data_IF_447257882709
#
_entry.id   IF_447257882709
#
_cell.length_a   1.000
_cell.length_b   1.000
_cell.length_c   1.000
_cell.angle_alpha   90.00
_cell.angle_beta   90.00
_cell.angle_gamma   90.00
#
_symmetry.space_group_name_H-M   'P 1'
#
loop_
_entity.id
_entity.type
_entity.pdbx_description
1 polymer ?
#
# COMPACT_ATOMS: atom_id res chain seq x y z
N UNK A 1 -39.22 46.48 19.30
CA UNK A 1 -39.64 46.43 18.77
C UNK A 1 -40.81 45.41 17.98
N UNK A 2 -41.48 45.98 17.08
CA UNK A 2 -42.56 45.84 16.33
C UNK A 2 -42.37 44.41 15.60
N UNK A 3 -43.28 43.45 15.76
CA UNK A 3 -42.88 41.93 15.19
C UNK A 3 -43.82 42.06 13.94
N UNK A 4 -42.85 42.81 13.01
CA UNK A 4 -42.75 42.84 11.51
C UNK A 4 -42.18 41.60 11.03
N UNK A 5 -42.73 40.91 9.71
CA UNK A 5 -41.46 39.77 8.86
C UNK A 5 -40.42 40.51 7.88
N UNK A 6 -39.08 40.03 8.75
CA UNK A 6 -37.71 39.91 8.31
C UNK A 6 -37.80 39.17 6.96
N UNK A 7 -36.81 39.77 6.00
CA UNK A 7 -36.16 39.12 4.50
C UNK A 7 -34.85 39.24 4.97
N UNK A 8 -34.43 38.43 4.25
CA UNK A 8 -33.13 37.30 4.34
C UNK A 8 -32.63 37.74 2.83
N UNK A 9 -31.11 38.05 2.51
CA UNK A 9 -30.09 38.36 1.47
C UNK A 9 -28.70 38.21 1.50
N UNK A 10 -28.49 36.63 1.41
CA UNK A 10 -26.96 36.83 1.61
C UNK A 10 -26.09 36.80 0.42
N UNK A 11 -24.62 37.56 0.10
CA UNK A 11 -24.37 37.30 -1.19
C UNK A 11 -22.78 37.33 -0.79
N UNK A 12 -22.42 36.10 -1.40
CA UNK A 12 -20.57 36.50 -1.23
C UNK A 12 -20.06 37.44 -1.69
N UNK A 13 -19.32 38.39 -1.17
CA UNK A 13 -18.52 39.73 -1.75
C UNK A 13 -17.00 38.93 -1.48
N UNK A 14 -16.40 37.87 -1.56
CA UNK A 14 -15.14 37.94 -1.80
C UNK A 14 -14.86 37.24 -3.15
N UNK A 15 -13.99 37.64 -3.91
CA UNK A 15 -13.84 37.75 -5.59
C UNK A 15 -13.87 35.91 -5.94
N UNK A 16 -13.38 35.76 -4.97
CA UNK A 16 -13.00 33.93 -5.67
C UNK A 16 -12.41 33.27 -4.54
N UNK A 17 -12.75 31.89 -4.87
CA UNK A 17 -13.88 31.28 -5.54
C UNK A 17 -14.88 31.57 -4.76
N UNK A 18 -16.06 31.39 -6.19
CA UNK A 18 -17.52 32.16 -6.45
C UNK A 18 -17.89 30.49 -5.44
N UNK A 19 -18.84 30.47 -4.48
CA UNK A 19 -19.79 29.37 -4.15
C UNK A 19 -21.06 29.61 -4.48
N UNK A 20 -21.99 28.68 -4.74
CA UNK A 20 -23.53 28.56 -4.80
C UNK A 20 -23.81 28.08 -3.27
N UNK A 21 -24.43 29.62 -2.89
CA UNK A 21 -25.41 29.60 -1.31
C UNK A 21 -26.37 29.25 -2.00
N UNK A 22 -27.29 27.75 -0.98
CA UNK A 22 -28.51 27.04 -1.08
C UNK A 22 -29.39 28.14 -0.09
N UNK A 23 -30.55 28.62 -0.60
CA UNK A 23 -31.29 29.14 0.35
C UNK A 23 -30.67 30.73 0.64
N UNK A 24 -30.27 31.15 -0.16
CA UNK A 24 -29.53 32.58 -0.31
C UNK A 24 -30.61 33.59 0.07
N UNK A 25 -31.87 33.41 0.19
CA UNK A 25 -32.76 34.53 0.90
C UNK A 25 -33.44 33.72 2.59
N UNK A 26 -32.73 32.74 2.83
CA UNK A 26 -33.44 32.34 4.01
C UNK A 26 -32.55 32.84 4.95
N UNK A 27 -33.15 32.73 6.16
CA UNK A 27 -32.29 32.84 7.99
C UNK A 27 -31.08 31.99 7.67
N UNK A 28 -30.95 30.98 7.20
CA UNK A 28 -29.84 30.06 7.34
C UNK A 28 -29.47 28.98 6.16
N UNK A 29 -28.64 30.31 5.18
CA UNK A 29 -27.86 29.80 3.98
C UNK A 29 -26.94 28.59 4.21
N UNK A 30 -26.60 27.96 3.39
CA UNK A 30 -25.87 26.31 3.12
C UNK A 30 -25.15 26.62 1.84
N UNK A 31 -23.58 26.16 1.90
CA UNK A 31 -23.19 26.14 0.92
C UNK A 31 -21.77 24.72 1.29
N UNK A 32 -21.06 24.46 -0.43
CA UNK A 32 -20.72 23.05 0.12
C UNK A 32 -19.37 23.28 -0.35
N UNK A 33 -18.41 23.53 0.57
CA UNK A 33 -17.01 23.36 0.49
C UNK A 33 -16.31 21.97 -0.05
N UNK A 34 -15.43 22.62 -1.60
CA UNK A 34 -14.63 21.92 -2.69
C UNK A 34 -13.30 21.08 -1.95
N UNK A 35 -12.95 20.12 -1.43
CA UNK A 35 -12.30 19.63 -0.82
C UNK A 35 -10.46 20.01 -1.32
N UNK A 36 -10.45 20.36 -2.95
CA UNK A 36 -9.50 20.01 -3.95
C UNK A 36 -8.87 21.47 -3.84
N UNK A 37 -9.25 22.56 -2.42
CA UNK A 37 -8.00 23.50 -2.38
C UNK A 37 -6.49 23.30 -1.95
N UNK A 38 -5.67 23.24 -2.63
CA UNK A 38 -4.40 23.61 -1.89
C UNK A 38 -3.77 24.74 -1.65
N UNK A 39 -4.78 25.62 -1.33
CA UNK A 39 -4.55 26.98 -0.79
C UNK A 39 -5.63 27.34 0.33
N UNK A 40 -4.78 27.86 1.41
CA UNK A 40 -5.85 28.47 1.69
C UNK A 40 -7.00 29.73 1.43
N UNK A 41 -8.11 29.29 2.12
CA UNK A 41 -9.21 30.68 1.25
C UNK A 41 -9.65 31.22 2.10
N UNK A 42 -10.62 32.46 2.21
CA UNK A 42 -11.35 33.21 3.13
C UNK A 42 -12.52 33.16 2.11
N UNK A 43 -13.82 32.83 2.05
CA UNK A 43 -14.88 33.36 1.39
C UNK A 43 -16.06 34.28 2.70
N UNK A 44 -15.89 35.38 1.98
CA UNK A 44 -16.67 36.20 2.91
C UNK A 44 -18.00 36.70 2.42
N UNK A 45 -19.32 36.40 3.05
CA UNK A 45 -20.50 36.90 2.96
C UNK A 45 -21.12 37.97 3.75
N UNK A 46 -22.11 38.56 3.19
CA UNK A 46 -22.97 39.76 3.47
C UNK A 46 -24.12 39.18 3.35
N UNK A 47 -24.92 39.42 4.89
CA UNK A 47 -26.08 38.97 5.26
C UNK A 47 -26.52 41.05 4.77
N UNK A 48 -27.79 41.03 4.36
CA UNK A 48 -28.92 41.78 4.43
C UNK A 48 -30.08 41.12 4.60
N UNK A 49 -30.54 42.22 5.86
CA UNK A 49 -31.81 42.35 6.62
C UNK A 49 -32.85 42.87 6.21
N UNK A 50 -33.84 42.82 5.89
CA UNK A 50 -34.95 43.69 5.28
C UNK A 50 -36.11 43.45 6.08
N UNK A 51 -36.62 44.80 6.75
CA UNK A 51 -38.13 44.52 7.54
C UNK A 51 -39.41 45.25 6.80
N UNK A 52 -40.28 45.13 7.14
CA UNK A 52 -41.49 45.17 6.66
C UNK A 52 -42.24 46.40 6.29
N UNK A 53 -41.45 47.19 6.63
CA UNK A 53 -41.30 48.74 6.03
C UNK A 53 -40.32 48.98 5.26
N UNK A 54 -39.42 48.40 4.74
CA UNK A 54 -38.27 48.13 3.62
C UNK A 54 -37.05 49.08 4.41
N UNK A 55 -36.40 48.92 5.77
CA UNK A 55 -35.49 49.52 6.02
C UNK A 55 -34.47 48.10 6.17
N UNK A 56 -33.24 48.34 6.04
CA UNK A 56 -32.19 47.13 5.55
C UNK A 56 -30.83 48.00 6.63
N UNK A 57 -30.11 46.53 7.11
CA UNK A 57 -29.24 46.50 8.08
C UNK A 57 -28.20 45.45 7.08
N UNK A 58 -26.89 45.62 7.32
CA UNK A 58 -26.13 44.48 6.81
C UNK A 58 -25.01 44.25 7.50
N UNK A 59 -24.62 43.08 8.05
CA UNK A 59 -23.66 42.54 8.13
C UNK A 59 -22.57 41.28 8.12
N UNK A 60 -21.13 40.99 7.99
CA UNK A 60 -20.32 40.47 6.90
C UNK A 60 -20.18 39.10 8.13
N UNK A 61 -19.82 38.32 7.30
CA UNK A 61 -19.17 36.40 8.18
C UNK A 61 -17.31 36.12 7.08
N UNK A 62 -16.90 35.87 7.79
CA UNK A 62 -15.74 34.93 7.10
C UNK A 62 -15.71 34.00 7.45
N UNK A 63 -15.66 32.96 6.50
CA UNK A 63 -15.40 31.93 6.35
C UNK A 63 -13.90 31.26 5.99
N UNK A 64 -12.83 30.81 6.66
CA UNK A 64 -11.91 30.19 6.61
C UNK A 64 -11.86 28.81 6.12
N UNK A 65 -11.63 28.51 4.94
CA UNK A 65 -10.98 26.89 4.54
C UNK A 65 -9.72 26.74 4.48
N UNK A 66 -9.76 25.84 5.19
CA UNK A 66 -7.97 25.16 5.26
C UNK A 66 -7.35 24.74 3.76
N UNK A 67 -6.47 25.14 3.52
CA UNK A 67 -5.99 23.99 2.43
C UNK A 67 -5.98 22.70 2.82
N UNK A 68 -6.10 21.87 1.50
CA UNK A 68 -5.84 20.21 1.47
C UNK A 68 -4.18 19.67 1.86
N UNK A 69 -3.85 18.85 3.10
CA UNK A 69 -2.63 18.95 3.29
C UNK A 69 -2.54 17.24 2.56
N UNK A 70 -1.53 17.37 1.78
CA UNK A 70 -1.09 15.39 1.25
C UNK A 70 -1.08 14.40 2.54
N UNK A 71 -1.56 13.51 2.16
CA UNK A 71 -1.27 12.18 2.91
C UNK A 71 -0.23 11.98 3.34
N UNK A 72 0.29 11.08 4.28
CA UNK A 72 1.29 9.98 4.45
C UNK A 72 1.28 9.27 4.05
N UNK A 73 2.08 8.73 3.05
CA UNK A 73 2.14 6.87 2.86
C UNK A 73 3.40 6.29 3.58
N UNK A 74 2.87 4.86 4.40
CA UNK A 74 3.63 3.85 4.48
C UNK A 74 3.46 3.05 3.80
N UNK A 75 4.53 2.53 3.03
CA UNK A 75 4.86 1.59 2.44
C UNK A 75 4.88 -0.17 3.31
N UNK A 76 5.15 0.37 4.83
CA UNK A 76 5.18 -1.07 5.72
C UNK A 76 6.69 -1.35 5.76
N UNK A 77 7.05 -2.14 6.77
CA UNK A 77 8.58 -2.57 6.90
C UNK A 77 9.39 -3.54 6.02
N UNK A 78 10.38 -3.33 5.91
CA UNK A 78 11.51 -4.20 5.07
C UNK A 78 10.75 -5.52 5.34
N UNK A 79 11.05 -6.61 4.11
CA UNK A 79 10.52 -8.60 4.73
C UNK A 79 12.41 -8.78 4.07
N UNK A 80 12.30 -10.19 4.93
CA UNK A 80 13.10 -10.98 4.08
C UNK A 80 12.95 -12.38 4.03
N UNK A 81 12.92 -12.75 2.47
CA UNK A 81 11.79 -13.69 2.43
C UNK A 81 12.65 -15.01 1.36
N UNK A 82 12.24 -16.11 1.06
CA UNK A 82 12.46 -17.30 0.49
C UNK A 82 11.94 -17.53 -0.74
N UNK A 83 12.82 -17.61 -1.90
CA UNK A 83 12.10 -18.85 -2.79
C UNK A 83 11.10 -19.52 -2.58
N UNK A 84 10.21 -19.04 -3.48
CA UNK A 84 8.42 -19.62 -3.45
C UNK A 84 8.13 -19.01 -2.48
N UNK A 85 7.79 -18.08 -1.86
CA UNK A 85 6.93 -17.47 -0.79
C UNK A 85 6.30 -16.66 -1.32
N UNK A 86 5.31 -16.51 -1.01
CA UNK A 86 4.18 -15.53 -1.60
C UNK A 86 4.32 -14.08 -0.51
N UNK A 87 4.77 -13.00 -1.09
CA UNK A 87 5.07 -11.71 -0.58
C UNK A 87 3.68 -10.79 -0.73
N UNK A 88 3.50 -9.69 0.46
CA UNK A 88 2.18 -9.08 0.39
C UNK A 88 3.17 -7.96 1.12
N UNK A 89 2.66 -6.89 0.17
CA UNK A 89 3.31 -5.46 0.65
C UNK A 89 1.96 -4.84 1.28
N UNK A 90 1.79 -3.74 1.86
CA UNK A 90 0.85 -3.25 2.78
C UNK A 90 0.82 -1.62 2.92
N UNK A 91 0.09 -1.21 2.38
CA UNK A 91 -0.07 0.81 2.31
C UNK A 91 -1.19 0.88 3.18
N UNK A 92 -1.78 -0.15 4.23
CA UNK A 92 -2.61 0.52 5.10
C UNK A 92 -2.40 1.41 6.20
N UNK A 93 -0.78 1.42 6.72
CA UNK A 93 -0.60 2.67 7.68
C UNK A 93 -0.96 3.93 6.70
N UNK A 94 -1.05 4.33 5.70
CA UNK A 94 -0.95 5.67 5.32
C UNK A 94 -2.43 6.14 5.68
N UNK A 95 -2.52 7.63 5.56
CA UNK A 95 -2.84 8.51 6.30
C UNK A 95 -3.34 10.09 5.83
N UNK A 96 -4.34 9.91 5.49
CA UNK A 96 -4.80 11.40 5.49
C UNK A 96 -5.31 12.48 6.51
N UNK A 97 -4.23 13.36 6.83
CA UNK A 97 -4.96 14.45 8.15
C UNK A 97 -6.04 15.21 7.75
N UNK A 98 -6.71 15.27 6.87
CA UNK A 98 -8.08 15.69 6.59
C UNK A 98 -9.41 14.47 6.76
N UNK A 99 -8.85 13.07 6.38
CA UNK A 99 -9.58 12.06 6.33
C UNK A 99 -10.09 11.79 5.29
N UNK A 100 -9.55 12.42 3.98
CA UNK A 100 -10.00 11.82 2.71
C UNK A 100 -9.80 10.62 1.86
N UNK A 101 -10.60 9.88 1.15
CA UNK A 101 -10.49 8.60 1.08
C UNK A 101 -8.93 8.48 -0.32
N UNK A 102 -8.38 7.38 -0.10
CA UNK A 102 -7.06 7.23 -0.54
C UNK A 102 -7.08 6.52 -1.34
N UNK A 103 -6.54 6.81 -2.66
CA UNK A 103 -5.63 5.57 -3.61
C UNK A 103 -4.01 5.20 -3.86
N UNK A 104 -4.02 4.17 -4.05
CA UNK A 104 -2.74 3.05 -3.90
C UNK A 104 -2.46 3.26 -5.08
N UNK A 105 -1.00 3.11 -5.39
CA UNK A 105 -0.29 2.42 -6.53
C UNK A 105 1.23 2.32 -6.35
N UNK A 106 1.54 1.02 -6.67
CA UNK A 106 2.95 0.16 -6.26
C UNK A 106 3.54 0.01 -7.38
N UNK A 107 4.66 0.28 -7.69
CA UNK A 107 5.70 0.14 -8.70
C UNK A 107 7.18 -0.64 -8.08
N UNK A 108 7.74 -1.55 -8.45
CA UNK A 108 8.70 -1.91 -8.94
C UNK A 108 10.16 -0.70 -9.03
N UNK A 109 11.03 -0.41 -8.29
CA UNK A 109 11.84 0.71 -8.52
C UNK A 109 13.40 0.05 -8.75
N UNK A 110 13.95 -1.13 -8.55
CA UNK A 110 14.69 -1.64 -8.41
C UNK A 110 14.67 -2.68 -10.25
N UNK A 111 15.76 -2.69 -10.35
CA UNK A 111 15.86 -2.73 -12.06
C UNK A 111 15.92 -4.09 -12.66
N UNK A 112 16.50 -4.96 -11.90
CA UNK A 112 16.22 -6.54 -12.24
C UNK A 112 16.86 -8.09 -10.82
N UNK A 113 15.90 -8.77 -11.11
CA UNK A 113 14.77 -9.20 -11.82
C UNK A 113 13.41 -8.61 -11.62
N UNK A 114 12.58 -8.30 -12.88
CA UNK A 114 11.14 -7.94 -12.39
C UNK A 114 10.05 -8.52 -11.99
N UNK A 115 9.32 -8.59 -10.67
CA UNK A 115 8.27 -9.12 -10.68
C UNK A 115 6.54 -8.51 -11.26
N UNK A 116 5.89 -8.95 -11.29
CA UNK A 116 4.38 -8.83 -11.98
C UNK A 116 3.63 -8.52 -10.36
N UNK A 117 3.37 -7.81 -9.64
CA UNK A 117 2.48 -7.44 -8.84
C UNK A 117 0.77 -7.58 -9.23
N UNK A 118 0.46 -8.60 -8.24
CA UNK A 118 -0.92 -8.57 -8.53
C UNK A 118 -2.06 -7.42 -7.57
N UNK A 119 -2.93 -7.02 -8.10
CA UNK A 119 -3.11 -5.44 -7.15
C UNK A 119 -2.45 -4.68 -7.19
N UNK A 120 -1.51 -4.24 -8.21
CA UNK A 120 -0.86 -2.96 -7.76
C UNK A 120 -1.12 -1.85 -7.80
N UNK A 121 -2.92 -1.55 -7.77
CA UNK A 121 -3.30 -0.33 -7.71
C UNK A 121 -4.27 -0.55 -6.31
N UNK A 122 -4.00 -1.59 -5.43
CA UNK A 122 -4.60 -1.48 -4.37
C UNK A 122 -3.73 -1.81 -2.77
N UNK A 123 -4.52 -1.48 -1.45
CA UNK A 123 -3.61 -1.04 -0.82
C UNK A 123 -3.05 -2.32 -0.30
N UNK A 124 -2.92 -3.66 -0.50
CA UNK A 124 -2.39 -4.80 -0.16
C UNK A 124 -2.00 -5.68 -1.75
N UNK A 125 -0.97 -5.12 -2.67
CA UNK A 125 -0.35 -6.24 -3.42
C UNK A 125 -0.07 -7.23 -3.02
N UNK A 126 0.38 -8.13 -3.93
CA UNK A 126 0.95 -9.26 -4.04
C UNK A 126 1.74 -9.80 -4.94
N UNK A 127 3.07 -10.55 -4.60
CA UNK A 127 3.79 -11.46 -5.82
C UNK A 127 4.28 -12.42 -5.16
N UNK A 128 4.59 -13.66 -6.03
CA UNK A 128 5.13 -15.04 -5.23
C UNK A 128 6.97 -14.52 -5.92
N UNK A 129 8.02 -15.35 -4.75
CA UNK A 129 9.26 -15.07 -5.40
C UNK A 129 9.47 -16.41 -6.27
N UNK A 130 9.60 -16.12 -7.71
CA UNK A 130 9.75 -17.35 -8.66
C UNK A 130 11.33 -17.51 -8.69
N UNK A 131 12.25 -16.81 -8.81
CA UNK A 131 13.85 -16.74 -8.94
C UNK A 131 14.14 -17.67 -7.71
N UNK A 132 14.86 -18.62 -8.48
CA UNK A 132 15.72 -19.16 -7.50
C UNK A 132 17.37 -18.29 -7.30
N UNK A 133 17.97 -17.37 -6.95
CA UNK A 133 19.12 -17.22 -6.37
C UNK A 133 20.11 -17.90 -6.06
N UNK A 134 21.18 -17.87 -6.66
CA UNK A 134 22.70 -18.05 -5.92
C UNK A 134 23.19 -17.02 -4.97
N UNK A 135 22.72 -15.87 -5.04
CA UNK A 135 23.24 -14.51 -4.74
C UNK A 135 21.96 -13.30 -4.21
N UNK A 136 22.03 -13.45 -3.01
CA UNK A 136 20.46 -12.82 -2.43
C UNK A 136 20.96 -11.53 -3.47
N UNK A 137 19.02 -10.60 -3.00
CA UNK A 137 18.23 -9.83 -4.66
C UNK A 137 17.59 -9.29 -2.95
N UNK A 138 17.56 -7.78 -3.50
CA UNK A 138 16.59 -6.96 -3.29
C UNK A 138 15.95 -6.52 -4.06
N UNK A 139 14.57 -6.32 -4.07
CA UNK A 139 13.48 -5.92 -4.87
C UNK A 139 12.81 -4.46 -3.63
N UNK A 140 13.06 -3.15 -4.87
CA UNK A 140 12.49 -1.94 -3.68
C UNK A 140 11.42 -2.17 -4.52
N UNK A 141 10.27 -1.85 -3.86
CA UNK A 141 8.91 -1.43 -4.16
C UNK A 141 8.75 0.20 -3.92
N UNK A 142 7.82 1.16 -4.48
CA UNK A 142 7.69 2.42 -4.29
C UNK A 142 6.02 2.37 -4.12
N UNK A 143 5.80 2.91 -3.12
CA UNK A 143 3.83 3.17 -2.58
C UNK A 143 3.80 4.44 -3.25
N UNK A 144 3.27 4.46 -3.85
CA UNK A 144 2.33 5.76 -4.35
C UNK A 144 0.93 5.96 -3.37
N UNK A 145 0.20 7.06 -2.81
CA UNK A 145 -0.51 7.51 -2.30
C UNK A 145 -1.37 8.85 -2.75
N UNK A 146 -2.77 8.62 -3.16
CA UNK A 146 -3.18 9.93 -3.54
C UNK A 146 -4.30 9.97 -3.00
N UNK A 147 -4.50 11.42 -2.38
CA UNK A 147 -5.95 11.89 -1.83
C UNK A 147 -6.90 11.87 -2.58
N UNK A 148 -8.30 11.82 -2.45
CA UNK A 148 -9.42 12.51 -3.25
C UNK A 148 -9.19 14.07 -3.69
N UNK A 149 -8.68 14.69 -3.08
CA UNK A 149 -7.98 16.10 -3.93
C UNK A 149 -6.60 15.96 -4.26
N UNK A 150 -6.58 15.22 -4.95
CA UNK A 150 -5.55 15.16 -6.01
C UNK A 150 -3.93 14.96 -5.35
N UNK A 151 -3.80 15.62 -4.12
CA UNK A 151 -2.66 15.40 -3.26
C UNK A 151 -1.80 14.10 -3.28
N UNK A 152 -0.65 14.30 -3.29
CA UNK A 152 0.51 12.37 -3.52
C UNK A 152 1.02 12.59 -2.30
N UNK A 153 1.74 11.36 -1.91
CA UNK A 153 3.01 11.18 -1.25
C UNK A 153 3.47 9.70 -1.29
N UNK A 154 4.67 9.38 -0.97
CA UNK A 154 5.19 8.23 -1.64
C UNK A 154 6.48 7.63 -0.70
N UNK A 155 6.59 6.46 0.11
CA UNK A 155 6.98 6.00 0.83
C UNK A 155 7.50 4.76 -0.02
N UNK A 156 9.06 3.55 0.22
CA UNK A 156 9.36 2.27 -0.05
C UNK A 156 9.45 1.70 0.84
N UNK A 157 9.65 0.34 0.18
CA UNK A 157 9.99 -0.69 1.00
C UNK A 157 10.67 -1.74 0.09
N UNK A 158 12.00 -2.47 1.00
CA UNK A 158 12.68 -3.35 0.76
C UNK A 158 12.28 -5.00 0.89
N UNK A 159 12.04 -5.73 -0.12
CA UNK A 159 11.96 -6.93 0.00
C UNK A 159 13.24 -7.76 -0.20
N UNK A 160 14.30 -8.24 0.60
CA UNK A 160 15.16 -8.85 0.60
C UNK A 160 15.25 -10.74 0.41
N UNK A 161 15.39 -11.16 -0.72
CA UNK A 161 15.66 -12.32 -0.96
C UNK A 161 16.75 -12.95 -0.84
N UNK A 162 16.48 -14.22 0.22
CA UNK A 162 17.57 -14.83 0.83
C UNK A 162 18.43 -15.50 -0.24
N UNK A 163 19.60 -15.93 -0.60
CA UNK A 163 20.36 -16.58 -1.31
C UNK A 163 19.99 -17.92 -1.13
N UNK A 164 19.99 -18.86 -2.21
CA UNK A 164 19.42 -20.22 -1.92
C UNK A 164 20.98 -20.84 -1.42
N UNK A 165 20.79 -21.65 -0.87
CA UNK A 165 22.20 -22.72 -0.20
C UNK A 165 22.13 -23.92 -0.93
N UNK A 166 23.42 -25.02 -0.74
CA UNK A 166 23.24 -25.92 -1.38
C UNK A 166 22.81 -27.12 -0.25
N UNK A 167 22.08 -28.08 -1.00
CA UNK A 167 21.45 -29.31 -0.01
C UNK A 167 22.60 -29.88 0.78
N UNK A 168 22.33 -30.57 1.92
CA UNK A 168 22.94 -31.21 2.93
C UNK A 168 22.87 -32.91 2.36
N UNK A 169 23.54 -33.46 1.94
CA UNK A 169 22.95 -34.93 1.78
C UNK A 169 23.71 -35.90 2.96
N UNK A 170 22.97 -36.50 3.50
CA UNK A 170 22.72 -37.40 4.61
C UNK A 170 22.65 -38.85 3.99
N UNK A 171 23.38 -40.00 3.54
CA UNK A 171 23.27 -41.49 3.17
C UNK A 171 23.39 -42.10 4.40
N UNK A 172 22.90 -41.58 5.42
CA UNK A 172 23.24 -42.70 6.86
C UNK A 172 24.23 -43.10 7.35
N UNK A 173 24.05 -44.10 8.30
CA UNK A 173 25.17 -44.96 9.04
C UNK A 173 25.66 -45.84 8.12
N UNK A 174 26.73 -45.84 8.31
CA UNK A 174 27.52 -47.03 7.90
C UNK A 174 26.84 -48.57 8.16
N UNK A 175 26.39 -49.36 6.80
CA UNK A 175 26.04 -50.75 7.26
C UNK A 175 27.09 -51.98 7.20
N UNK A 176 26.80 -52.86 7.14
CA UNK A 176 27.49 -54.61 7.41
C UNK A 176 26.07 -55.81 7.17
N UNK A 177 27.04 -56.13 5.48
CA UNK A 177 25.91 -57.31 5.11
C UNK A 177 26.65 -58.02 5.31
N UNK A 178 25.62 -59.76 5.13
CA UNK A 178 26.59 -60.71 4.38
C UNK A 178 26.09 -61.49 3.10
N UNK A 179 26.61 -62.33 2.64
CA UNK A 179 25.95 -63.05 1.06
C UNK A 179 24.62 -63.20 1.29
N UNK A 180 23.69 -62.74 0.53
CA UNK A 180 22.28 -62.76 0.13
C UNK A 180 21.42 -61.75 0.72
N UNK A 181 21.90 -61.09 1.49
CA UNK A 181 20.83 -60.08 2.44
C UNK A 181 21.14 -58.89 1.15
N UNK A 182 19.53 -58.37 1.50
CA UNK A 182 18.81 -57.50 1.02
C UNK A 182 19.20 -55.55 1.81
N UNK A 183 20.18 -55.04 1.28
CA UNK A 183 20.46 -54.03 1.94
C UNK A 183 19.55 -52.93 1.60
N UNK A 184 19.14 -51.69 2.30
CA UNK A 184 18.56 -50.75 2.26
C UNK A 184 19.41 -49.25 2.45
N UNK A 185 19.77 -48.29 1.24
CA UNK A 185 20.04 -46.88 1.62
C UNK A 185 18.80 -46.31 1.97
N UNK A 186 19.27 -45.32 2.33
CA UNK A 186 18.89 -43.99 2.89
C UNK A 186 18.93 -42.36 2.68
N UNK A 187 18.40 -41.91 1.98
CA UNK A 187 18.63 -40.38 1.89
C UNK A 187 17.76 -39.15 2.49
N UNK A 188 16.81 -40.23 3.80
CA UNK A 188 15.57 -39.18 4.47
C UNK A 188 16.02 -38.53 5.12
N UNK A 189 17.34 -38.42 5.90
CA UNK A 189 17.75 -37.07 6.65
C UNK A 189 18.53 -35.75 5.87
N UNK A 190 18.85 -35.91 4.49
CA UNK A 190 19.25 -34.91 4.18
C UNK A 190 18.33 -34.11 3.92
N UNK A 191 19.24 -32.89 4.23
CA UNK A 191 17.76 -31.37 4.40
C UNK A 191 18.36 -30.39 3.07
N UNK A 192 17.32 -29.38 2.50
CA UNK A 192 17.57 -28.18 2.09
C UNK A 192 17.27 -27.05 3.34
N UNK A 193 18.22 -26.27 3.44
CA UNK A 193 18.34 -25.15 4.51
C UNK A 193 16.96 -24.14 4.30
N UNK A 194 17.01 -23.87 3.08
CA UNK A 194 15.75 -23.31 2.66
C UNK A 194 14.23 -23.99 2.45
N UNK A 195 14.20 -25.50 2.96
CA UNK A 195 13.47 -25.75 2.88
C UNK A 195 12.79 -26.67 1.51
N UNK A 196 13.34 -26.28 -0.10
CA UNK A 196 12.85 -26.78 -1.42
C UNK A 196 13.12 -28.46 -0.96
N UNK A 197 12.23 -28.76 -2.33
CA UNK A 197 12.31 -30.06 -2.59
C UNK A 197 13.36 -30.87 -2.79
N UNK A 198 13.89 -31.98 -2.51
CA UNK A 198 15.31 -33.09 -2.98
C UNK A 198 15.03 -33.71 -3.88
N UNK A 199 15.57 -33.85 -4.76
CA UNK A 199 16.07 -34.79 -5.50
C UNK A 199 17.35 -35.83 -5.15
N UNK A 200 16.97 -37.32 -5.40
CA UNK A 200 17.94 -38.05 -4.61
C UNK A 200 18.47 -38.65 -5.91
N UNK A 201 19.72 -39.11 -5.97
CA UNK A 201 20.89 -39.64 -7.11
C UNK A 201 21.44 -40.66 -6.48
N UNK A 202 21.81 -41.93 -6.74
CA UNK A 202 22.43 -43.22 -6.04
C UNK A 202 23.45 -43.60 -6.73
N UNK A 203 24.61 -43.36 -6.54
CA UNK A 203 25.95 -44.42 -7.16
C UNK A 203 26.66 -44.92 -6.51
N UNK A 204 27.12 -46.22 -6.96
CA UNK A 204 28.15 -47.11 -5.99
C UNK A 204 29.37 -46.20 -6.98
N UNK A 205 30.69 -45.84 -5.91
CA UNK A 205 31.57 -44.95 -5.84
C UNK A 205 33.14 -46.22 -6.25
N UNK A 206 32.78 -47.50 -5.54
CA UNK A 206 33.95 -48.36 -5.27
C UNK A 206 33.74 -49.70 -6.85
N UNK A 207 35.01 -49.77 -6.93
CA UNK A 207 35.17 -50.19 -8.46
C UNK A 207 34.70 -51.58 -7.99
N UNK A 208 34.33 -52.64 -7.25
CA UNK A 208 33.98 -54.17 -7.41
C UNK A 208 33.76 -54.51 -6.01
N UNK A 209 32.51 -55.39 -6.02
CA UNK A 209 31.90 -56.38 -7.36
C UNK A 209 30.89 -54.91 -7.38
N UNK A 210 30.19 -55.72 -8.93
CA UNK A 210 28.95 -54.58 -9.79
C UNK A 210 27.43 -54.61 -8.48
N UNK A 211 26.86 -53.99 -7.97
CA UNK A 211 25.99 -54.16 -7.79
C UNK A 211 24.26 -52.74 -8.40
N UNK A 212 23.61 -53.66 -8.29
CA UNK A 212 22.14 -53.09 -8.89
C UNK A 212 21.41 -52.54 -8.22
N UNK A 213 21.34 -51.10 -8.21
CA UNK A 213 20.60 -50.29 -7.57
C UNK A 213 19.30 -49.94 -8.01
N UNK A 214 18.08 -50.45 -7.34
CA UNK A 214 16.64 -51.03 -7.92
C UNK A 214 15.42 -49.33 -6.92
#
# INVERSE_FOLDING_TARGET
PEGGTLSFSWAQISTSPVVSLIGADTEAPSFVVETNSVTALTHIFELTVTDSVGFTSSDTVDIAINANAPPTANAGEDQTVNTGDAVTLSGSQSVDPESLALSFSWVQISETPTVSLVGADTETPSFVVETVTLIGLTHTFQLTVTDSAGSTSIDTVDVDIVANEAPVANAGADQTASDGDTVTLSGVESIDPEGLPLAFSWEKISASPAVILT
#
